data_IF_025420502609
#
_entry.id   IF_025420502609
#
_cell.length_a   1.000
_cell.length_b   1.000
_cell.length_c   1.000
_cell.angle_alpha   90.00
_cell.angle_beta   90.00
_cell.angle_gamma   90.00
#
_symmetry.space_group_name_H-M   'P 1'
#
loop_
_entity.id
_entity.type
_entity.pdbx_description
1 polymer ?
#
# COMPACT_ATOMS: atom_id res chain seq x y z
N UNK A 1 -8.92 -1.46 15.94
CA UNK A 1 -9.28 -1.58 14.60
C UNK A 1 -8.87 -0.17 14.00
N UNK A 2 -7.38 0.04 12.94
CA UNK A 2 -6.74 1.11 13.08
C UNK A 2 -7.09 1.13 11.24
N UNK A 3 -7.12 2.58 11.29
CA UNK A 3 -7.31 2.61 9.45
C UNK A 3 -5.99 3.52 9.22
N UNK A 4 -5.48 3.00 8.23
CA UNK A 4 -4.44 3.46 7.53
C UNK A 4 -4.41 4.04 6.13
N UNK A 5 -4.18 5.24 6.25
CA UNK A 5 -4.26 5.77 4.75
C UNK A 5 -2.20 5.54 4.08
N UNK A 6 -2.57 4.84 2.73
CA UNK A 6 -1.14 4.05 1.81
C UNK A 6 -1.35 5.14 0.30
N UNK A 7 -0.30 5.31 0.41
CA UNK A 7 0.12 5.76 -1.17
C UNK A 7 1.28 4.51 -1.61
N UNK A 8 0.96 4.24 -3.07
CA UNK A 8 1.92 3.37 -3.38
C UNK A 8 2.48 4.21 -4.73
N UNK A 9 3.94 3.83 -4.91
CA UNK A 9 4.48 4.73 -6.10
C UNK A 9 5.00 3.93 -6.63
N UNK A 10 5.46 3.78 -8.01
CA UNK A 10 6.76 3.32 -8.88
C UNK A 10 7.48 3.80 -8.85
N UNK A 11 8.48 3.33 -8.09
CA UNK A 11 10.00 3.57 -8.04
C UNK A 11 10.66 3.90 -9.45
N UNK A 12 10.59 3.59 -10.66
CA UNK A 12 11.11 3.46 -11.62
C UNK A 12 10.85 5.22 -12.60
N UNK A 13 9.87 5.60 -12.46
CA UNK A 13 9.49 6.72 -12.58
C UNK A 13 8.75 8.02 -11.83
N UNK A 14 8.48 6.90 -10.38
CA UNK A 14 7.87 8.36 -9.28
C UNK A 14 5.91 8.49 -9.67
N UNK A 15 5.93 7.18 -11.12
CA UNK A 15 4.32 7.76 -10.86
C UNK A 15 3.79 6.92 -9.52
N UNK A 16 2.78 7.55 -9.37
CA UNK A 16 1.23 7.39 -8.35
C UNK A 16 0.81 6.24 -8.96
N UNK A 17 0.80 4.92 -8.34
CA UNK A 17 -0.32 3.59 -8.98
C UNK A 17 -1.53 3.85 -8.14
N UNK A 18 -1.44 4.11 -6.85
CA UNK A 18 -2.66 4.39 -5.79
C UNK A 18 -2.43 5.19 -4.73
N UNK A 19 -4.04 5.85 -4.31
CA UNK A 19 -4.24 6.48 -2.75
C UNK A 19 -5.21 6.24 -2.61
N UNK A 20 -5.29 5.01 -1.14
CA UNK A 20 -6.39 5.01 -0.52
C UNK A 20 -6.18 4.70 0.65
N UNK A 21 -7.48 4.13 1.27
CA UNK A 21 -7.00 3.70 3.06
C UNK A 21 -7.29 1.97 3.00
N UNK A 22 -6.50 1.53 4.01
CA UNK A 22 -6.64 0.58 4.60
C UNK A 22 -7.21 0.13 5.94
N UNK A 23 -8.29 -1.34 6.40
CA UNK A 23 -8.56 -1.07 7.70
C UNK A 23 -7.96 -2.20 8.25
N UNK A 24 -6.89 -2.30 9.49
CA UNK A 24 -6.36 -3.31 10.07
C UNK A 24 -7.21 -3.48 11.08
N UNK A 25 -7.75 -4.64 10.90
CA UNK A 25 -8.91 -5.37 11.85
C UNK A 25 -8.37 -6.23 12.82
N UNK A 26 -7.17 -6.61 12.50
CA UNK A 26 -6.32 -7.69 13.29
C UNK A 26 -5.49 -6.83 14.38
N UNK A 27 -5.64 -5.64 14.29
CA UNK A 27 -4.11 -4.88 15.03
C UNK A 27 -2.52 -5.67 14.60
N UNK A 28 -2.59 -6.46 13.27
CA UNK A 28 -1.47 -6.83 12.73
C UNK A 28 -0.03 -5.38 12.59
N UNK A 29 -0.17 -4.20 12.20
CA UNK A 29 0.70 -3.11 12.37
C UNK A 29 0.80 -2.97 11.09
N UNK A 30 1.86 -2.02 11.26
CA UNK A 30 2.21 -0.78 9.50
C UNK A 30 2.71 -2.01 8.73
N UNK A 31 3.53 -2.81 8.90
CA UNK A 31 4.92 -3.65 8.43
C UNK A 31 3.69 -4.80 7.60
N UNK A 32 3.10 -5.62 8.33
CA UNK A 32 2.07 -6.28 7.77
C UNK A 32 1.20 -5.92 6.97
N UNK A 33 0.56 -4.86 6.94
CA UNK A 33 -0.23 -3.83 6.15
C UNK A 33 0.53 -3.52 4.97
N UNK A 34 1.64 -2.81 4.97
CA UNK A 34 2.33 -2.47 3.77
C UNK A 34 2.69 -3.96 2.98
N UNK A 35 2.72 -5.15 3.25
CA UNK A 35 3.18 -5.87 2.39
C UNK A 35 1.37 -6.65 1.97
N UNK A 36 0.75 -6.40 2.91
CA UNK A 36 -0.67 -6.88 2.30
C UNK A 36 -1.50 -6.09 0.68
N UNK A 37 -1.20 -4.77 1.08
CA UNK A 37 -1.49 -3.66 0.15
C UNK A 37 -0.31 -4.22 -0.98
N UNK A 38 0.99 -4.70 -1.26
CA UNK A 38 1.91 -4.72 -2.09
C UNK A 38 1.12 -5.97 -2.72
N UNK A 39 0.87 -7.20 -1.99
CA UNK A 39 0.32 -8.30 -2.44
C UNK A 39 -0.73 -8.46 -3.06
N UNK A 40 -1.69 -7.25 -2.76
CA UNK A 40 -3.02 -7.01 -3.28
C UNK A 40 -2.61 -6.66 -5.12
N UNK A 41 -1.66 -5.49 -5.19
CA UNK A 41 -1.67 -4.70 -6.30
C UNK A 41 -0.90 -5.34 -6.82
N UNK A 42 0.52 -6.04 -6.90
CA UNK A 42 0.69 -6.68 -8.01
C UNK A 42 -0.14 -7.88 -7.96
N UNK A 43 -1.36 -8.11 -7.95
CA UNK A 43 -2.12 -9.49 -7.85
C UNK A 43 -3.02 -8.87 -8.92
N UNK A 44 -3.58 -7.86 -8.97
CA UNK A 44 -4.80 -6.75 -9.20
C UNK A 44 -4.49 -5.73 -9.92
N UNK A 45 -3.70 -4.97 -9.60
CA UNK A 45 -3.60 -3.62 -10.63
C UNK A 45 -3.18 -3.42 -11.77
N UNK A 46 -3.76 -2.68 -12.47
CA UNK A 46 -2.94 -2.96 -14.11
C UNK A 46 -1.87 -2.02 -14.08
N UNK A 47 -1.37 -1.09 -13.40
CA UNK A 47 -0.01 -0.70 -13.58
C UNK A 47 1.01 -1.32 -12.58
N UNK A 48 0.43 -2.23 -12.10
CA UNK A 48 1.43 -2.77 -11.19
C UNK A 48 1.77 -4.41 -11.16
N UNK A 49 1.11 -4.64 -13.00
CA UNK A 49 1.65 -6.08 -13.55
C UNK A 49 3.25 -5.74 -14.36
N UNK A 50 3.55 -6.63 -14.23
CA UNK A 50 4.77 -7.09 -14.31
C UNK A 50 5.94 -6.32 -13.18
N UNK A 51 5.43 -5.69 -12.19
CA UNK A 51 6.49 -5.28 -11.12
C UNK A 51 6.77 -6.02 -10.08
N UNK A 52 8.00 -6.03 -9.02
CA UNK A 52 7.82 -6.45 -8.01
C UNK A 52 7.86 -5.55 -7.05
N UNK A 53 8.13 -6.29 -5.58
CA UNK A 53 7.78 -5.71 -4.58
C UNK A 53 8.87 -4.42 -4.33
N UNK A 54 10.21 -4.95 -4.82
CA UNK A 54 11.42 -3.89 -4.74
C UNK A 54 11.41 -2.54 -5.57
N UNK A 55 10.00 -2.48 -6.39
CA UNK A 55 9.95 -1.91 -7.76
C UNK A 55 8.89 -0.89 -7.02
N UNK A 56 8.21 -1.35 -5.86
CA UNK A 56 7.48 -0.55 -4.79
C UNK A 56 7.95 0.19 -4.38
N UNK A 57 7.56 1.63 -3.79
CA UNK A 57 7.54 2.41 -2.75
C UNK A 57 5.80 2.93 -1.68
N UNK A 58 5.96 1.89 -0.73
CA UNK A 58 4.83 2.15 0.18
C UNK A 58 4.54 3.07 1.16
N UNK A 59 4.10 4.42 0.94
CA UNK A 59 4.11 5.13 2.15
C UNK A 59 2.76 4.84 3.34
N UNK A 60 3.07 4.70 4.45
CA UNK A 60 1.70 4.31 5.01
C UNK A 60 1.91 4.76 6.81
N UNK A 61 0.41 5.54 6.86
CA UNK A 61 0.68 6.37 8.12
C UNK A 61 -0.69 6.22 8.75
N UNK A 62 -1.10 5.99 9.98
CA UNK A 62 -2.42 5.91 10.62
C UNK A 62 -3.63 6.79 10.26
N UNK A 63 -4.55 6.61 9.94
CA UNK A 63 -5.27 7.66 9.86
C UNK A 63 -5.96 8.34 11.36
N UNK A 64 -5.46 9.35 11.82
CA UNK A 64 -6.14 9.89 13.03
C UNK A 64 -7.20 10.61 12.56
N UNK A 65 -7.97 9.49 13.19
CA UNK A 65 -9.61 9.74 13.65
C UNK A 65 -10.06 11.32 14.31
N UNK A 66 -10.65 12.20 14.25
CA UNK A 66 -10.94 13.42 15.04
C UNK A 66 -11.55 12.86 16.53
#
# INVERSE_FOLDING_TARGET
>A
MQVFDYLVIRKSDGAEIVSASIVDAMDAGLEPMKLAVAAALLHSHPMAKGLKLSDLEIHMAPQHLP
#
